data_IF_840093442180
#
_entry.id   IF_840093442180
#
_cell.length_a   1.000
_cell.length_b   1.000
_cell.length_c   1.000
_cell.angle_alpha   90.00
_cell.angle_beta   90.00
_cell.angle_gamma   90.00
#
_symmetry.space_group_name_H-M   'P 1'
#
loop_
_entity.id
_entity.type
_entity.pdbx_description
1 polymer ?
#
# COMPACT_ATOMS: atom_id res chain seq x y z
N UNK A 1 -5.72 -14.67 26.68
CA UNK A 1 -4.16 -14.63 25.43
C UNK A 1 -3.33 -13.57 26.03
N UNK A 2 -1.95 -13.99 26.33
CA UNK A 2 -1.08 -12.87 26.82
C UNK A 2 -0.19 -13.21 25.49
N UNK A 3 -0.75 -12.46 24.23
CA UNK A 3 0.24 -12.39 23.56
C UNK A 3 1.36 -10.48 23.71
N UNK A 4 2.39 -11.12 23.74
CA UNK A 4 3.63 -9.79 23.78
C UNK A 4 3.81 -9.24 22.91
N UNK A 5 2.40 -8.49 22.19
CA UNK A 5 2.63 -7.46 21.07
C UNK A 5 3.55 -6.85 21.40
N UNK A 6 5.00 -6.51 20.62
CA UNK A 6 5.52 -5.69 20.75
C UNK A 6 5.53 -4.73 19.66
N UNK A 7 6.05 -3.14 19.96
CA UNK A 7 6.30 -2.85 18.63
C UNK A 7 7.46 -1.98 18.55
N UNK A 8 8.28 -1.69 17.46
CA UNK A 8 9.84 -0.99 17.25
C UNK A 8 10.02 -1.03 16.22
N UNK A 9 10.59 0.55 16.24
CA UNK A 9 10.99 1.09 15.44
C UNK A 9 12.37 0.47 14.30
N UNK A 10 12.14 0.20 12.73
CA UNK A 10 13.41 -0.91 12.11
C UNK A 10 14.10 -0.13 10.86
N UNK A 11 15.39 0.14 10.91
CA UNK A 11 16.17 1.01 10.10
C UNK A 11 16.51 2.34 10.55
N UNK A 12 17.07 3.05 10.11
CA UNK A 12 17.73 4.80 10.47
C UNK A 12 16.93 5.62 9.84
N UNK A 13 15.83 5.54 8.10
CA UNK A 13 15.82 6.38 7.74
C UNK A 13 14.52 6.85 8.63
N UNK A 14 14.39 8.21 8.31
CA UNK A 14 13.24 9.00 8.37
C UNK A 14 12.88 9.22 6.63
N UNK A 15 11.70 8.95 6.67
CA UNK A 15 10.95 9.48 5.55
C UNK A 15 9.81 10.66 5.98
N UNK A 16 9.51 11.33 4.80
CA UNK A 16 8.94 12.11 5.01
C UNK A 16 7.52 12.15 5.07
N UNK A 17 7.13 10.96 4.12
CA UNK A 17 5.89 10.15 3.87
C UNK A 17 6.03 8.62 3.00
N UNK A 18 6.89 7.71 4.18
CA UNK A 18 7.20 6.41 3.92
C UNK A 18 5.26 5.59 3.54
N UNK A 19 5.14 5.12 2.30
CA UNK A 19 4.43 4.49 1.56
C UNK A 19 4.46 3.00 0.97
N UNK A 20 3.62 2.48 0.64
CA UNK A 20 3.44 1.24 -0.16
C UNK A 20 4.65 0.11 -0.02
N UNK A 21 4.33 -0.29 1.02
CA UNK A 21 5.12 -1.36 1.43
C UNK A 21 5.01 -2.64 0.91
N UNK A 22 6.14 -3.60 0.31
CA UNK A 22 5.46 -4.74 -0.10
C UNK A 22 7.01 -5.85 1.03
N UNK A 23 6.70 -6.91 1.13
CA UNK A 23 7.87 -7.54 1.63
C UNK A 23 8.19 -8.85 0.24
N UNK A 24 9.30 -8.54 -0.27
CA UNK A 24 9.76 -9.58 -1.28
C UNK A 24 11.42 -9.89 -1.33
N UNK A 25 11.47 -11.26 -1.37
CA UNK A 25 13.09 -11.55 -1.79
C UNK A 25 14.29 -11.24 -0.27
N UNK A 26 13.57 -11.51 1.10
CA UNK A 26 13.83 -11.15 2.72
C UNK A 26 14.15 -9.65 2.90
N UNK A 27 13.19 -8.70 2.04
CA UNK A 27 13.26 -7.35 2.10
C UNK A 27 12.19 -6.69 2.26
N UNK A 28 11.98 -5.38 2.91
CA UNK A 28 10.74 -4.67 2.35
C UNK A 28 11.25 -3.66 1.61
N UNK A 29 10.33 -3.64 0.45
CA UNK A 29 10.47 -2.30 -0.42
C UNK A 29 9.18 -1.68 0.27
N UNK A 30 9.59 -0.16 0.06
CA UNK A 30 8.76 1.13 0.10
C UNK A 30 9.05 2.35 -0.33
N UNK A 31 8.23 3.46 -0.54
CA UNK A 31 8.96 4.66 -1.24
C UNK A 31 8.71 5.60 0.01
N UNK A 32 9.30 7.01 -0.39
CA UNK A 32 9.16 8.14 0.54
C UNK A 32 8.82 8.99 -0.51
N UNK A 33 7.38 8.86 -0.58
CA UNK A 33 6.56 10.11 -1.44
C UNK A 33 7.81 11.36 -1.87
N UNK A 34 6.99 12.06 -0.68
CA UNK A 34 7.66 13.43 -0.67
C UNK A 34 9.61 13.48 -0.31
N UNK A 35 10.07 12.54 0.10
CA UNK A 35 11.08 12.39 -0.23
C UNK A 35 11.78 11.97 -1.76
N UNK A 36 11.03 11.48 -2.36
CA UNK A 36 11.00 11.21 -3.80
C UNK A 36 12.31 9.77 -4.26
N UNK A 37 12.28 9.05 -3.31
CA UNK A 37 12.58 8.06 -3.18
C UNK A 37 12.32 6.51 -2.86
N UNK A 38 13.11 5.25 -3.41
CA UNK A 38 12.62 3.94 -3.69
C UNK A 38 13.25 3.72 -2.41
N UNK A 39 12.76 2.81 -0.97
CA UNK A 39 13.92 2.14 -0.34
C UNK A 39 13.69 0.61 -0.67
N UNK A 40 15.19 0.18 0.09
CA UNK A 40 15.14 -1.74 0.11
C UNK A 40 15.48 -1.76 1.53
N UNK A 41 14.69 -2.00 2.55
CA UNK A 41 15.16 -2.86 3.73
C UNK A 41 15.79 -3.79 4.25
N UNK A 42 16.73 -4.26 4.91
CA UNK A 42 16.80 -5.93 5.38
C UNK A 42 16.04 -5.93 6.68
N UNK A 43 15.09 -6.50 7.06
CA UNK A 43 14.34 -6.47 8.60
C UNK A 43 15.45 -7.10 9.62
N UNK A 44 16.20 -7.98 9.32
CA UNK A 44 17.19 -8.36 10.41
C UNK A 44 18.41 -7.90 10.61
N UNK A 45 19.14 -7.04 9.38
CA UNK A 45 20.13 -6.31 9.44
C UNK A 45 19.81 -5.04 10.22
N UNK A 46 18.57 -4.34 9.67
CA UNK A 46 18.31 -3.13 9.26
C UNK A 46 19.06 -2.19 8.66
N UNK A 47 20.11 -2.69 7.36
CA UNK A 47 20.46 -2.10 6.37
C UNK A 47 19.81 -2.26 5.45
N UNK A 48 19.66 -0.62 4.82
CA UNK A 48 19.07 0.34 3.52
C UNK A 48 19.66 0.40 2.40
N UNK A 49 19.46 0.01 1.47
CA UNK A 49 20.08 0.66 0.00
C UNK A 49 18.49 1.45 -0.79
N UNK A 50 19.20 2.40 -0.87
CA UNK A 50 17.92 3.09 -1.39
C UNK A 50 17.81 4.18 -3.21
N UNK A 51 17.06 4.69 -4.22
CA UNK A 51 17.51 5.03 -4.91
C UNK A 51 16.49 6.31 -5.09
N UNK A 52 17.13 7.35 -5.08
CA UNK A 52 17.13 8.95 -6.03
C UNK A 52 15.66 8.73 -7.02
N UNK A 53 14.71 8.91 -7.33
CA UNK A 53 13.86 8.90 -8.50
C UNK A 53 13.53 10.24 -9.02
N UNK A 54 13.96 11.41 -8.28
CA UNK A 54 13.66 12.44 -8.83
C UNK A 54 12.02 13.04 -9.22
N UNK A 55 10.90 12.36 -8.61
CA UNK A 55 9.82 12.47 -8.52
C UNK A 55 9.02 11.51 -7.60
N UNK A 56 7.91 12.01 -6.85
CA UNK A 56 6.87 11.29 -6.31
C UNK A 56 7.19 9.86 -6.96
N UNK A 57 6.85 9.04 -6.22
CA UNK A 57 6.57 7.71 -6.69
C UNK A 57 5.54 7.23 -5.00
N UNK A 58 3.98 6.67 -5.81
CA UNK A 58 3.40 6.54 -4.89
C UNK A 58 3.21 5.20 -4.51
N UNK A 59 3.89 4.59 -5.83
CA UNK A 59 3.78 2.97 -5.15
C UNK A 59 5.02 2.01 -6.00
N UNK A 60 5.23 0.73 -5.36
CA UNK A 60 6.49 0.09 -6.08
C UNK A 60 6.04 -1.20 -5.82
N UNK A 61 6.17 -2.03 -7.07
CA UNK A 61 5.81 -3.86 -6.97
C UNK A 61 7.66 -4.08 -7.38
N UNK A 62 7.82 -5.54 -7.63
CA UNK A 62 8.91 -6.10 -7.71
C UNK A 62 8.42 -6.88 -9.27
N UNK A 63 9.04 -7.08 -10.30
CA UNK A 63 9.05 -7.91 -11.50
C UNK A 63 9.93 -9.06 -11.33
N UNK A 64 9.11 -9.97 -12.56
CA UNK A 64 9.41 -11.10 -12.69
C UNK A 64 10.82 -11.36 -13.06
N UNK A 65 10.64 -10.30 -14.36
CA UNK A 65 12.01 -10.33 -15.20
C UNK A 65 13.08 -9.51 -14.59
N UNK A 66 12.85 -8.98 -13.12
CA UNK A 66 13.98 -8.59 -12.05
C UNK A 66 13.69 -6.58 -12.55
N UNK A 67 14.58 -6.11 -11.14
CA UNK A 67 13.89 -4.53 -11.04
C UNK A 67 12.68 -4.68 -10.86
N UNK A 68 12.35 -2.88 -10.80
CA UNK A 68 10.47 -2.76 -10.46
C UNK A 68 10.11 -2.22 -11.74
N UNK A 69 8.75 -2.44 -11.15
CA UNK A 69 7.39 -1.81 -11.61
C UNK A 69 6.94 -0.27 -10.54
N UNK A 70 7.10 0.99 -10.70
CA UNK A 70 6.87 2.10 -10.01
C UNK A 70 5.92 2.60 -10.88
N UNK A 71 4.78 3.54 -9.80
CA UNK A 71 4.12 4.28 -10.47
C UNK A 71 4.55 5.89 -9.59
N UNK A 72 4.05 6.75 -10.38
CA UNK A 72 4.54 8.26 -9.57
C UNK A 72 3.83 9.22 -10.33
N UNK A 73 4.61 10.33 -10.50
CA UNK A 73 4.11 11.38 -11.01
C UNK A 73 4.12 11.28 -12.27
N UNK A 74 5.23 10.91 -12.93
CA UNK A 74 5.50 10.74 -14.82
C UNK A 74 4.29 9.47 -15.23
N UNK A 75 3.64 8.76 -14.50
CA UNK A 75 3.10 7.74 -15.09
C UNK A 75 3.43 6.51 -14.45
N UNK A 76 3.10 4.98 -14.80
CA UNK A 76 3.62 3.70 -14.98
C UNK A 76 5.06 3.67 -15.06
N UNK A 77 6.60 2.85 -14.82
CA UNK A 77 7.10 2.79 -15.71
C UNK A 77 8.33 1.66 -14.87
N UNK A 78 9.01 0.92 -15.61
CA UNK A 78 9.92 0.04 -14.82
C UNK A 78 11.10 0.79 -14.75
N UNK A 79 11.89 0.06 -13.25
CA UNK A 79 13.31 0.65 -12.84
C UNK A 79 13.92 -0.10 -13.08
N UNK A 80 15.15 -0.13 -13.09
CA UNK A 80 16.21 -0.79 -13.05
C UNK A 80 17.29 -0.35 -11.55
N UNK A 81 17.15 -1.22 -10.97
CA UNK A 81 18.06 -0.65 -9.51
C UNK A 81 19.51 -0.85 -9.97
N UNK A 82 20.34 -1.25 -10.56
CA UNK A 82 21.63 -1.65 -11.08
C UNK A 82 21.98 -0.32 -12.04
N UNK A 83 20.90 -0.51 -12.95
CA UNK A 83 21.48 0.86 -13.81
C UNK A 83 21.28 2.07 -13.78
N UNK A 84 20.01 2.45 -12.96
CA UNK A 84 19.30 3.79 -12.44
C UNK A 84 18.47 3.89 -13.74
N UNK A 85 17.92 2.86 -14.87
CA UNK A 85 17.05 3.23 -16.16
C UNK A 85 15.89 3.23 -15.69
N UNK A 86 14.88 3.99 -16.24
CA UNK A 86 13.59 4.32 -16.35
C UNK A 86 12.83 3.84 -18.13
N UNK A 87 11.90 3.05 -17.79
CA UNK A 87 11.23 3.25 -19.31
C UNK A 87 9.71 3.29 -18.80
N UNK A 88 9.06 4.29 -19.27
CA UNK A 88 7.74 4.96 -19.18
C UNK A 88 6.86 3.27 -20.17
N UNK A 89 5.88 3.33 -19.75
CA UNK A 89 4.66 1.80 -19.69
C UNK A 89 3.51 2.73 -20.32
N UNK A 90 2.83 3.69 -19.13
CA UNK A 90 1.69 4.66 -19.24
C UNK A 90 1.73 5.70 -18.87
N UNK A 91 0.67 6.52 -19.12
CA UNK A 91 0.44 8.04 -18.15
C UNK A 91 -0.84 8.55 -18.70
N UNK A 92 -2.00 7.70 -18.29
CA UNK A 92 -3.33 7.87 -18.46
C UNK A 92 -4.16 9.55 -18.08
N UNK A 93 -3.04 10.13 -17.30
CA UNK A 93 -3.66 11.19 -16.55
C UNK A 93 -2.23 12.59 -16.62
N UNK A 94 -1.87 12.36 -17.92
CA UNK A 94 -0.73 13.09 -18.19
C UNK A 94 -0.97 14.51 -18.03
N UNK A 95 -2.73 14.75 -18.33
CA UNK A 95 -2.90 16.46 -18.58
C UNK A 95 -3.52 16.57 -17.14
N UNK A 96 -3.81 15.82 -16.35
CA UNK A 96 -4.06 16.26 -15.09
C UNK A 96 -2.87 16.87 -14.01
N UNK A 97 -1.76 17.06 -14.20
CA UNK A 97 -0.43 17.28 -13.85
C UNK A 97 -0.68 18.65 -13.51
N UNK A 98 -0.22 19.20 -12.63
CA UNK A 98 0.39 18.46 -11.67
C UNK A 98 -0.55 18.03 -10.01
N UNK A 99 -1.92 18.04 -10.67
CA UNK A 99 -2.93 18.21 -9.53
C UNK A 99 -3.08 16.92 -9.23
N UNK A 100 -2.68 15.68 -10.21
CA UNK A 100 -2.96 14.24 -9.81
C UNK A 100 -1.50 13.53 -10.33
N UNK A 101 -1.34 12.79 -9.08
CA UNK A 101 -0.36 12.02 -9.31
C UNK A 101 -0.80 10.48 -8.92
N UNK A 102 0.02 9.21 -9.64
CA UNK A 102 -0.60 8.08 -8.46
C UNK A 102 -0.27 7.71 -7.18
N UNK A 103 -0.74 6.94 -6.47
CA UNK A 103 -1.05 6.91 -5.38
C UNK A 103 -0.80 5.58 -5.00
N UNK A 104 -1.16 4.92 -3.93
CA UNK A 104 -1.26 3.20 -3.51
C UNK A 104 -1.61 2.05 -5.11
N UNK A 105 -1.01 0.95 -4.74
CA UNK A 105 -1.19 0.29 -5.78
C UNK A 105 -0.26 -1.36 -5.93
N UNK A 106 -0.77 -2.61 -5.76
CA UNK A 106 -0.36 -3.89 -5.69
C UNK A 106 -0.41 -4.56 -7.03
N UNK A 107 0.30 -5.71 -6.99
CA UNK A 107 0.32 -6.80 -8.10
C UNK A 107 -1.21 -7.76 -7.48
N UNK A 108 -2.06 -7.96 -8.26
CA UNK A 108 -3.07 -8.92 -8.06
C UNK A 108 -2.41 -10.40 -8.43
N UNK A 109 -3.29 -11.87 -8.11
CA UNK A 109 -3.18 -13.06 -8.06
C UNK A 109 -2.58 -13.08 -9.36
N UNK A 110 -2.50 -12.92 -10.58
CA UNK A 110 -2.46 -12.82 -11.95
C UNK A 110 -1.22 -12.44 -11.95
N UNK A 111 -0.74 -11.37 -11.50
CA UNK A 111 0.82 -11.03 -11.27
C UNK A 111 0.31 -9.59 -12.45
N UNK A 112 -0.80 -8.69 -12.41
CA UNK A 112 -1.24 -7.73 -13.24
C UNK A 112 -1.10 -6.63 -12.27
N UNK A 113 -0.72 -5.36 -12.50
CA UNK A 113 -0.77 -4.29 -11.55
C UNK A 113 -1.38 -2.95 -12.17
N UNK A 114 -2.03 -3.23 -10.49
CA UNK A 114 -3.10 -1.89 -9.97
C UNK A 114 -2.42 -0.86 -9.66
N UNK A 115 -3.05 0.15 -9.74
CA UNK A 115 -2.47 1.64 -9.04
C UNK A 115 -3.56 2.42 -9.58
N UNK A 116 -3.72 3.59 -8.07
CA UNK A 116 -4.73 4.27 -8.57
C UNK A 116 -4.06 5.59 -8.37
N UNK A 117 -5.12 6.73 -8.44
CA UNK A 117 -4.11 8.52 -8.20
C UNK A 117 -5.14 9.27 -7.71
N UNK A 118 -4.42 10.02 -7.31
CA UNK A 118 -4.83 10.92 -5.67
C UNK A 118 -4.97 12.26 -6.54
N UNK A 119 -6.51 13.00 -6.39
CA UNK A 119 -6.29 14.36 -6.40
C UNK A 119 -5.32 15.25 -5.84
N UNK A 120 -4.38 15.73 -5.83
CA UNK A 120 -3.44 16.38 -4.57
C UNK A 120 -4.12 17.81 -3.97
N UNK A 121 -4.92 18.18 -5.23
CA UNK A 121 -5.96 19.66 -4.95
C UNK A 121 -7.48 19.20 -4.28
N UNK A 122 -7.34 17.60 -3.63
CA UNK A 122 -8.65 17.36 -3.31
C UNK A 122 -9.86 17.59 -4.23
N UNK A 123 -9.67 17.53 -5.36
CA UNK A 123 -11.07 17.73 -5.92
C UNK A 123 -11.77 16.02 -6.42
N UNK A 124 -12.96 16.05 -5.19
CA UNK A 124 -14.14 14.64 -5.05
C UNK A 124 -14.03 14.09 -6.68
N UNK A 125 -13.88 12.75 -6.87
CA UNK A 125 -14.15 12.09 -8.15
C UNK A 125 -13.40 12.68 -9.56
N UNK A 126 -12.04 12.97 -9.10
CA UNK A 126 -11.09 13.29 -10.14
C UNK A 126 -9.86 12.54 -10.56
N UNK A 127 -9.74 11.22 -9.46
CA UNK A 127 -8.78 10.28 -9.70
C UNK A 127 -9.35 9.21 -10.05
N UNK A 128 -8.92 8.22 -10.39
CA UNK A 128 -8.96 7.01 -11.04
C UNK A 128 -8.27 4.99 -10.32
N UNK A 129 -8.68 4.58 -10.54
CA UNK A 129 -7.93 3.21 -10.58
C UNK A 129 -7.76 2.55 -11.83
N UNK A 130 -6.46 2.16 -11.81
CA UNK A 130 -6.25 1.22 -13.89
C UNK A 130 -5.64 0.53 -13.41
N UNK A 131 -5.58 -0.37 -14.07
CA UNK A 131 -4.73 -1.82 -14.23
C UNK A 131 -4.15 -1.82 -15.63
N UNK A 132 -2.52 -2.39 -15.34
CA UNK A 132 -1.64 -2.52 -16.22
C UNK A 132 -1.85 -4.59 -16.31
N UNK A 133 -1.80 -4.91 -17.52
CA UNK A 133 -2.08 -6.25 -17.58
C UNK A 133 -0.38 -6.75 -18.03
N UNK A 134 -0.09 -8.20 -18.10
CA UNK A 134 0.84 -8.48 -18.16
C UNK A 134 1.41 -8.22 -19.88
N UNK A 135 0.73 -7.68 -20.75
CA UNK A 135 0.91 -7.73 -21.86
C UNK A 135 1.46 -6.13 -22.24
N UNK A 136 1.46 -5.52 -21.09
CA UNK A 136 1.27 -3.88 -21.41
C UNK A 136 0.00 -2.96 -21.84
N UNK A 137 -1.27 -3.51 -21.57
CA UNK A 137 -2.49 -3.03 -22.13
C UNK A 137 -2.87 -2.15 -20.38
N UNK A 138 -2.84 -0.88 -20.85
CA UNK A 138 -3.24 -0.61 -19.34
C UNK A 138 -5.05 -0.17 -19.47
N UNK A 139 -6.01 -0.57 -18.61
CA UNK A 139 -7.04 -0.17 -18.60
C UNK A 139 -7.85 0.41 -17.16
N UNK A 140 -8.80 1.39 -17.62
CA UNK A 140 -9.77 1.76 -16.19
C UNK A 140 -10.34 1.08 -15.63
N UNK A 141 -10.59 0.90 -14.36
CA UNK A 141 -10.93 -0.34 -13.31
C UNK A 141 -12.12 0.29 -12.83
N UNK A 142 -12.06 1.74 -12.11
CA UNK A 142 -12.83 2.63 -11.14
C UNK A 142 -12.58 3.93 -11.02
N UNK A 143 -13.76 4.84 -11.67
CA UNK A 143 -13.74 6.25 -11.98
C UNK A 143 -14.09 6.70 -10.62
N UNK A 144 -14.45 7.98 -11.12
CA UNK A 144 -14.56 8.81 -9.90
C UNK A 144 -13.76 8.55 -7.89
N UNK A 145 -12.92 8.00 -8.16
CA UNK A 145 -11.89 8.00 -7.25
C UNK A 145 -11.17 9.52 -6.77
N UNK A 146 -11.17 9.35 -5.19
CA UNK A 146 -10.72 11.09 -4.68
C UNK A 146 -9.06 10.96 -4.65
N UNK A 147 -9.13 9.63 -3.80
CA UNK A 147 -7.44 9.41 -3.21
C UNK A 147 -7.26 7.71 -2.84
N UNK A 148 -7.49 7.20 -4.25
CA UNK A 148 -7.12 5.76 -4.14
C UNK A 148 -6.18 5.42 -3.25
N UNK A 149 -6.24 4.66 -2.20
CA UNK A 149 -5.20 3.91 -1.13
C UNK A 149 -5.66 2.55 -1.24
N UNK A 150 -5.39 1.29 0.04
CA UNK A 150 -5.46 0.24 0.41
C UNK A 150 -5.78 -0.76 -1.10
N UNK A 151 -5.46 -1.55 -1.17
CA UNK A 151 -5.58 -2.80 -1.94
C UNK A 151 -5.17 -4.46 -1.94
N UNK A 152 -6.00 -5.07 -2.00
CA UNK A 152 -5.43 -6.10 -1.60
C UNK A 152 -6.51 -7.58 -2.03
N UNK A 153 -6.17 -8.53 -2.35
CA UNK A 153 -7.15 -9.50 -2.75
C UNK A 153 -7.33 -11.00 -1.88
N UNK A 154 -8.64 -11.26 -1.68
CA UNK A 154 -8.82 -12.83 -1.25
C UNK A 154 -7.67 -13.97 -1.54
N UNK A 155 -7.80 -14.66 -0.66
CA UNK A 155 -6.91 -15.96 -0.97
C UNK A 155 -7.13 -16.84 -1.76
N UNK A 156 -8.76 -16.81 -2.30
CA UNK A 156 -9.40 -17.45 -3.16
C UNK A 156 -9.16 -16.51 -4.67
N UNK A 157 -8.73 -15.61 -4.33
CA UNK A 157 -8.78 -14.43 -5.84
C UNK A 157 -10.23 -14.32 -6.08
N UNK A 158 -11.32 -14.25 -5.59
CA UNK A 158 -12.78 -13.97 -6.14
C UNK A 158 -12.96 -12.68 -5.51
N UNK A 159 -12.38 -11.95 -4.52
CA UNK A 159 -12.77 -10.77 -4.02
C UNK A 159 -11.40 -9.55 -3.86
N UNK A 160 -11.88 -8.52 -5.25
CA UNK A 160 -10.98 -7.14 -4.20
C UNK A 160 -11.04 -6.57 -3.05
N UNK A 161 -10.60 -6.01 -2.20
CA UNK A 161 -10.50 -4.99 -1.09
C UNK A 161 -10.42 -3.60 -1.56
N UNK A 162 -11.20 -2.55 -1.74
CA UNK A 162 -10.96 -1.47 -2.00
C UNK A 162 -10.98 -0.03 -1.46
N UNK A 163 -10.11 0.68 -1.35
CA UNK A 163 -10.13 2.35 -0.44
C UNK A 163 -9.90 3.36 -1.19
N UNK A 164 -11.17 4.40 -1.23
CA UNK A 164 -10.99 5.53 -1.45
C UNK A 164 -10.87 6.59 -0.51
N UNK A 165 -9.60 6.99 0.88
CA UNK A 165 -9.93 7.31 1.78
C UNK A 165 -10.47 8.24 2.34
N UNK A 166 -11.55 9.38 1.56
CA UNK A 166 -12.46 10.65 1.64
C UNK A 166 -13.60 9.67 1.79
N UNK A 167 -14.13 8.65 1.55
CA UNK A 167 -15.54 7.58 1.75
C UNK A 167 -15.34 6.90 2.95
N UNK A 168 -14.36 7.10 3.46
CA UNK A 168 -14.37 6.25 4.92
C UNK A 168 -14.19 4.46 4.84
N UNK A 169 -14.36 4.24 3.94
CA UNK A 169 -14.97 3.14 3.58
C UNK A 169 -14.17 2.02 2.50
N UNK A 170 -14.42 0.90 3.27
CA UNK A 170 -13.78 -0.14 2.56
C UNK A 170 -14.69 -1.09 1.90
N UNK A 171 -14.60 -0.92 0.96
CA UNK A 171 -15.46 -1.95 -0.35
C UNK A 171 -14.58 -3.22 -0.50
N UNK A 172 -15.79 -4.04 -0.78
CA UNK A 172 -15.46 -5.37 -1.48
C UNK A 172 -16.04 -5.55 -3.24
N UNK A 173 -15.18 -5.97 -4.42
CA UNK A 173 -15.43 -6.29 -5.72
C UNK A 173 -15.72 -7.65 -5.99
N UNK A 174 -16.02 -8.13 -6.40
CA UNK A 174 -16.20 -9.73 -6.64
C UNK A 174 -15.43 -9.49 -8.06
N UNK A 175 -14.40 -10.57 -8.02
CA UNK A 175 -13.25 -10.66 -8.82
C UNK A 175 -13.19 -11.57 -9.75
N UNK A 176 -13.47 -11.23 -10.90
CA UNK A 176 -12.78 -12.43 -11.72
C UNK A 176 -11.59 -12.33 -12.13
N UNK A 177 -10.70 -12.96 -11.31
CA UNK A 177 -8.87 -13.51 -11.25
C UNK A 177 -9.02 -13.64 -13.05
N UNK A 178 -9.53 -14.10 -13.74
CA UNK A 178 -8.55 -15.12 -15.10
C UNK A 178 -8.65 -13.60 -16.03
N UNK A 179 -9.50 -12.47 -16.01
CA UNK A 179 -9.90 -11.12 -16.84
C UNK A 179 -9.32 -9.92 -16.10
N UNK A 180 -9.36 -10.06 -15.09
CA UNK A 180 -8.78 -8.53 -14.34
C UNK A 180 -10.04 -7.92 -14.13
N UNK A 181 -11.60 -8.35 -13.81
CA UNK A 181 -12.67 -7.86 -14.06
C UNK A 181 -13.23 -7.52 -12.79
N UNK A 182 -14.10 -6.49 -12.73
CA UNK A 182 -14.70 -6.46 -11.05
C UNK A 182 -16.21 -6.13 -11.75
N UNK A 183 -17.36 -6.59 -10.39
CA UNK A 183 -18.36 -6.65 -10.06
C UNK A 183 -18.81 -5.48 -9.21
N UNK A 184 -19.85 -5.14 -9.31
CA UNK A 184 -20.81 -3.79 -8.30
C UNK A 184 -20.18 -4.37 -6.82
N UNK A 185 -19.60 -3.23 -6.18
CA UNK A 185 -18.85 -3.52 -4.88
C UNK A 185 -20.13 -3.24 -3.88
N UNK A 186 -19.64 -4.26 -2.38
CA UNK A 186 -20.42 -4.15 -1.43
C UNK A 186 -19.29 -3.61 -0.78
N UNK A 187 -20.41 -3.12 0.48
CA UNK A 187 -19.63 -2.53 2.05
C UNK A 187 -19.09 -3.62 2.49
N UNK A 188 -17.89 -3.44 3.05
CA UNK A 188 -17.49 -3.95 4.49
C UNK A 188 -17.63 -3.77 5.01
N UNK A 189 -16.55 -2.58 5.68
CA UNK A 189 -16.78 -1.69 7.22
C UNK A 189 -16.45 -0.19 6.74
N UNK A 190 -17.10 0.65 7.44
CA UNK A 190 -17.41 2.22 7.59
C UNK A 190 -16.72 2.75 9.22
N UNK A 191 -15.34 3.27 8.75
CA UNK A 191 -14.37 3.95 9.69
C UNK A 191 -15.22 4.70 10.71
N UNK A 192 -15.98 5.51 10.20
CA UNK A 192 -16.89 6.75 10.70
C UNK A 192 -18.26 6.25 11.25
N UNK A 193 -18.30 5.10 11.29
CA UNK A 193 -19.30 3.38 11.97
C UNK A 193 -18.84 3.18 13.29
N UNK A 194 -17.21 2.77 12.70
CA UNK A 194 -16.63 1.66 13.73
C UNK A 194 -15.80 2.79 14.46
N UNK A 195 -16.22 4.20 14.87
CA UNK A 195 -15.14 5.31 15.47
C UNK A 195 -14.37 5.75 15.89
N UNK A 196 -13.70 5.39 14.53
CA UNK A 196 -11.86 5.08 14.26
C UNK A 196 -11.14 6.59 14.08
N UNK A 197 -10.67 7.01 14.43
CA UNK A 197 -9.44 8.11 14.58
C UNK A 197 -8.91 8.13 13.13
N UNK A 198 -9.07 8.98 12.34
CA UNK A 198 -7.86 8.95 11.07
C UNK A 198 -8.71 8.32 9.64
N UNK A 199 -8.14 8.33 9.34
CA UNK A 199 -9.16 8.02 7.68
C UNK A 199 -8.26 6.80 7.47
N UNK A 200 -8.93 5.65 6.58
CA UNK A 200 -8.21 3.93 6.22
C UNK A 200 -7.62 4.53 5.06
N UNK A 201 -6.45 4.15 4.67
CA UNK A 201 -5.46 4.43 4.24
C UNK A 201 -4.63 2.73 3.18
N UNK A 202 -3.34 2.65 3.42
CA UNK A 202 -2.92 1.38 3.32
C UNK A 202 -3.50 0.10 4.01
N UNK A 203 -3.27 -0.47 3.05
CA UNK A 203 -4.31 -2.13 3.36
C UNK A 203 -3.49 -3.24 2.69
N UNK A 204 -3.70 -4.60 4.34
CA UNK A 204 -3.17 -6.37 3.63
C UNK A 204 -4.31 -7.02 3.90
N UNK A 205 -3.57 -8.20 3.98
CA UNK A 205 -4.81 -9.05 4.34
C UNK A 205 -3.61 -10.22 4.88
N UNK A 206 -4.17 -11.29 5.55
CA UNK A 206 -3.26 -12.47 6.18
C UNK A 206 -3.94 -13.28 5.96
N UNK A 207 -4.10 -14.52 6.40
CA UNK A 207 -4.09 -15.84 5.75
C UNK A 207 -4.99 -16.13 6.51
N UNK A 208 -5.81 -15.90 7.37
CA UNK A 208 -7.28 -15.96 7.57
C UNK A 208 -8.25 -15.13 7.12
N UNK A 209 -8.11 -14.48 6.09
CA UNK A 209 -8.78 -13.64 5.42
C UNK A 209 -8.94 -12.33 6.19
N UNK A 210 -8.23 -11.69 6.94
CA UNK A 210 -8.65 -10.22 7.67
C UNK A 210 -8.22 -9.35 7.53
N UNK A 211 -8.53 -8.45 7.52
CA UNK A 211 -8.16 -6.52 6.74
C UNK A 211 -7.21 -6.23 7.57
N UNK A 212 -6.29 -5.73 7.16
CA UNK A 212 -4.98 -5.36 8.11
C UNK A 212 -5.70 -3.60 7.48
N UNK A 213 -5.72 -2.53 7.97
CA UNK A 213 -6.03 -1.40 7.52
C UNK A 213 -5.15 -0.62 8.19
N UNK A 214 -4.68 0.38 7.86
CA UNK A 214 -3.71 1.97 9.08
C UNK A 214 -4.57 2.65 8.64
N UNK A 215 -4.84 3.30 9.73
CA UNK A 215 -5.49 4.60 10.13
C UNK A 215 -4.56 5.60 9.70
N UNK A 216 -4.59 6.65 8.89
CA UNK A 216 -4.00 7.78 8.75
C UNK A 216 -3.99 8.88 9.78
N UNK A 217 -3.44 9.33 9.98
CA UNK A 217 -3.50 10.63 11.03
C UNK A 217 -4.50 10.17 12.29
N UNK A 218 -4.55 8.52 12.34
CA UNK A 218 -5.02 7.61 13.69
C UNK A 218 -4.18 7.26 14.53
N UNK A 219 -2.91 6.70 13.95
CA UNK A 219 -1.32 6.35 15.08
C UNK A 219 -1.90 4.95 15.36
N UNK A 220 -2.60 4.25 13.90
CA UNK A 220 -3.09 2.91 14.83
C UNK A 220 -3.03 1.63 13.14
N UNK A 221 -2.56 0.70 13.40
CA UNK A 221 -3.64 -0.28 12.13
C UNK A 221 -4.64 -1.23 12.93
N UNK A 222 -5.66 -1.31 12.48
CA UNK A 222 -6.72 -2.54 12.34
C UNK A 222 -7.21 -3.04 12.19
N UNK A 223 -7.38 -4.64 12.68
CA UNK A 223 -7.93 -5.71 11.81
C UNK A 223 -9.56 -5.67 11.47
N UNK A 224 -10.11 -5.87 10.81
CA UNK A 224 -11.13 -6.04 10.31
C UNK A 224 -11.90 -7.35 9.65
N UNK A 225 -12.87 -8.06 10.09
CA UNK A 225 -13.41 -9.26 10.12
C UNK A 225 -13.96 -8.36 8.45
N UNK A 226 -14.02 -9.03 7.48
CA UNK A 226 -14.66 -8.35 5.77
C UNK A 226 -15.91 -8.96 5.42
N UNK A 227 -15.99 -10.48 6.74
CA UNK A 227 -17.49 -10.29 6.13
C UNK A 227 -18.73 -9.95 7.21
N UNK A 228 -18.27 -9.61 8.68
CA UNK A 228 -18.84 -9.38 9.34
C UNK A 228 -18.55 -7.10 9.16
N UNK A 229 -17.87 -6.83 8.99
CA UNK A 229 -16.99 -5.48 8.75
C UNK A 229 -16.91 -5.27 10.47
N UNK A 230 -17.07 -6.12 11.22
CA UNK A 230 -16.63 -6.25 12.56
C UNK A 230 -15.09 -5.43 13.12
N UNK A 231 -14.42 -4.85 13.98
CA UNK A 231 -13.26 -4.70 14.30
C UNK A 231 -12.68 -5.83 15.75
N UNK A 232 -11.99 -6.88 14.77
CA UNK A 232 -11.56 -7.30 15.47
C UNK A 232 -10.49 -7.33 16.56
N UNK A 233 -9.23 -6.43 16.05
CA UNK A 233 -8.19 -5.73 17.31
C UNK A 233 -7.86 -4.77 16.08
N UNK A 234 -6.74 -3.96 17.29
CA UNK A 234 -6.11 -2.73 17.07
C UNK A 234 -4.68 -2.82 17.64
N UNK A 235 -3.86 -2.63 16.72
CA UNK A 235 -2.25 -2.45 17.00
C UNK A 235 -2.56 -0.60 17.26
N UNK A 236 -1.68 0.02 18.16
CA UNK A 236 -1.71 1.19 18.24
C UNK A 236 -0.44 1.71 17.91
N UNK A 237 0.28 2.75 17.13
CA UNK A 237 1.70 2.82 16.65
C UNK A 237 1.75 4.27 17.81
N UNK A 238 3.38 4.49 18.08
CA UNK A 238 4.03 5.55 18.68
C UNK A 238 4.09 6.67 17.66
N UNK A 239 3.36 6.85 16.53
CA UNK A 239 3.30 7.76 15.45
C UNK A 239 1.96 7.90 15.16
N UNK A 240 1.40 9.20 14.90
CA UNK A 240 0.18 9.88 14.44
C UNK A 240 0.00 8.97 13.10
N UNK A 241 1.26 9.70 12.25
CA UNK A 241 0.77 9.81 10.65
C UNK A 241 1.72 8.30 10.08
N UNK A 242 0.75 7.44 10.92
CA UNK A 242 0.39 6.32 10.04
C UNK A 242 -0.19 5.95 8.53
N UNK A 243 0.77 4.89 7.62
CA UNK A 243 0.35 4.95 5.84
C UNK A 243 -0.11 3.91 5.88
N UNK A 244 0.67 2.62 5.54
CA UNK A 244 0.52 2.21 4.92
C UNK A 244 1.41 0.67 5.91
N UNK A 245 0.41 -0.94 5.31
CA UNK A 245 1.21 -2.45 5.81
C UNK A 245 1.99 -2.97 4.90
N UNK A 246 2.58 -3.82 5.18
CA UNK A 246 2.62 -5.75 5.01
C UNK A 246 2.73 -6.03 5.95
N UNK A 247 2.54 -7.52 5.96
CA UNK A 247 3.41 -9.06 6.48
C UNK A 247 4.51 -9.34 5.45
N UNK A 248 5.60 -9.18 6.59
CA UNK A 248 6.61 -9.68 6.19
C UNK A 248 7.84 -10.94 7.42
N UNK A 249 9.29 -11.00 7.06
CA UNK A 249 9.82 -11.80 7.60
C UNK A 249 9.67 -13.27 7.44
N UNK A 250 10.35 -13.91 7.81
CA UNK A 250 11.05 -15.54 7.09
C UNK A 250 9.65 -16.19 6.96
N UNK A 251 8.81 -15.88 8.15
CA UNK A 251 7.39 -16.93 8.39
C UNK A 251 6.25 -16.08 8.07
N UNK A 252 6.37 -14.86 7.58
CA UNK A 252 4.96 -13.96 7.47
C UNK A 252 4.57 -13.57 8.63
N UNK A 253 5.15 -13.64 9.91
CA UNK A 253 4.42 -13.57 11.12
C UNK A 253 4.61 -12.16 11.74
N UNK A 254 5.73 -11.30 11.25
CA UNK A 254 5.61 -9.71 11.10
C UNK A 254 5.11 -8.66 10.15
N UNK A 255 4.18 -7.69 10.97
CA UNK A 255 4.23 -6.19 10.73
C UNK A 255 4.47 -5.13 10.36
N UNK A 256 5.03 -5.10 8.91
CA UNK A 256 5.74 -3.68 8.71
C UNK A 256 4.46 -2.83 8.74
N UNK A 257 5.12 -1.52 8.98
CA UNK A 257 3.80 -0.07 9.16
C UNK A 257 4.90 0.89 8.63
N UNK A 258 4.91 1.64 7.28
CA UNK A 258 5.08 2.90 7.21
C UNK A 258 4.59 3.84 7.86
N UNK A 259 5.51 4.89 7.88
CA UNK A 259 4.79 6.32 8.57
C UNK A 259 5.32 7.62 8.32
N UNK A 260 5.09 8.95 8.60
CA UNK A 260 5.85 10.02 7.94
C UNK A 260 6.01 10.76 9.31
N UNK A 261 6.16 12.22 8.55
CA UNK A 261 6.92 12.94 9.34
C UNK A 261 5.76 14.62 9.25
N UNK A 262 5.01 14.61 8.52
CA UNK A 262 4.49 15.24 8.28
C UNK A 262 3.59 16.49 9.06
N UNK A 263 3.12 16.31 10.29
CA UNK A 263 2.79 16.72 11.55
C UNK A 263 3.20 16.16 12.32
N UNK A 264 3.95 15.19 12.61
CA UNK A 264 4.78 14.24 13.52
C UNK A 264 5.80 14.85 13.91
N UNK A 265 6.83 15.84 13.55
CA UNK A 265 7.65 16.18 13.47
C UNK A 265 8.93 16.54 15.10
N UNK A 266 7.88 16.21 16.43
CA UNK A 266 7.93 16.10 17.54
C UNK A 266 7.76 14.56 17.94
N UNK A 267 7.03 13.50 17.36
CA UNK A 267 6.82 12.23 18.08
C UNK A 267 8.46 11.19 17.23
N UNK A 268 8.90 10.77 18.63
CA UNK A 268 9.88 9.78 18.67
C UNK A 268 9.88 9.16 17.82
N UNK A 269 10.62 8.26 16.59
CA UNK A 269 11.19 7.60 15.38
C UNK A 269 9.59 7.96 14.47
N UNK A 270 8.72 8.96 14.34
CA UNK A 270 8.02 9.34 13.12
C UNK A 270 8.88 8.99 11.77
N UNK A 271 8.21 9.24 10.36
CA UNK A 271 8.89 8.72 9.45
C UNK A 271 9.80 7.13 9.49
N UNK A 272 10.26 7.00 10.36
CA UNK A 272 10.61 5.22 10.83
C UNK A 272 9.51 4.48 10.41
N UNK A 273 9.87 2.86 9.63
CA UNK A 273 9.08 1.97 9.70
C UNK A 273 9.14 0.99 10.99
N UNK A 274 7.84 1.27 11.84
CA UNK A 274 7.45 0.02 12.67
C UNK A 274 7.40 -1.16 12.26
N UNK A 275 8.16 -2.03 13.03
CA UNK A 275 7.69 -3.58 13.14
C UNK A 275 6.85 -4.13 14.21
N UNK A 276 5.50 -4.53 14.02
CA UNK A 276 4.98 -5.47 14.85
C UNK A 276 5.56 -6.86 15.05
N UNK A 277 5.44 -7.20 16.13
CA UNK A 277 6.19 -8.68 16.45
C UNK A 277 5.20 -8.83 17.43
N UNK A 278 4.58 -10.73 17.42
CA UNK A 278 4.38 -11.09 18.73
C UNK A 278 2.50 -11.53 18.09
N UNK A 279 2.03 -11.40 17.11
CA UNK A 279 0.68 -11.24 16.67
C UNK A 279 0.22 -12.90 16.08
N UNK A 280 -0.52 -12.90 16.60
CA UNK A 280 -1.08 -14.81 16.17
C UNK A 280 -1.08 -15.05 14.94
N UNK A 281 -1.11 -14.25 13.63
CA UNK A 281 -1.46 -14.33 12.22
C UNK A 281 -0.22 -14.44 11.79
N UNK A 282 -0.60 -14.68 10.54
CA UNK A 282 0.78 -14.41 9.24
C UNK A 282 -0.35 -13.91 8.07
N UNK A 283 0.44 -13.55 7.36
CA UNK A 283 0.93 -12.59 5.82
C UNK A 283 0.48 -13.61 4.81
N UNK A 284 -0.07 -12.82 4.17
CA UNK A 284 0.08 -13.81 2.16
C UNK A 284 1.27 -13.30 1.77
N UNK A 285 1.60 -13.97 0.74
CA UNK A 285 2.73 -13.89 0.06
C UNK A 285 2.21 -12.74 -0.89
N UNK A 286 3.38 -11.69 -0.95
CA UNK A 286 3.07 -10.61 -1.99
C UNK A 286 3.41 -10.99 -3.53
N UNK A 287 2.15 -10.61 -4.36
CA UNK A 287 2.42 -11.02 -6.01
C UNK A 287 3.59 -9.76 -6.58
N UNK A 288 3.78 -10.54 -7.74
CA UNK A 288 5.31 -9.53 -8.70
C UNK A 288 4.62 -9.40 -10.01
N UNK A 289 4.83 -8.28 -10.60
CA UNK A 289 4.32 -7.86 -12.20
C UNK A 289 5.14 -9.17 -12.77
N UNK A 290 4.32 -9.49 -13.76
CA UNK A 290 4.39 -10.96 -14.19
C UNK A 290 4.83 -10.84 -15.74
N UNK A 291 6.10 -9.55 -15.65
CA UNK A 291 6.58 -9.23 -17.13
C UNK A 291 7.75 -9.03 -16.94
#
# INVERSE_FOLDING_TARGET
>A
MNNNITISPIGSRVSKWGEGPIFWNDHLLYVDIEGHTLIRLNPESGDEEFWEMGERIGTVVPRKGGGFLCAGDSGIYTFDPITGEKVNLADPEADKRPDNRFNDGKCDPSGRFWAGTISTVKKTGDANLYMLDTKGDLSLKVDKVTNSNGICWSADATKMYYIDTPTKKIMSYPFDNSRGVLSEPSLVADAGVLDLDGSPDGMTIDSEGMLWVVMCHGGMVVQINPQSGELVQRVDVPCVETTACAFGGTNLDRLFITTGVHKSLHEENAGQVFVVDGLDVKGTTAFAFAQ
#
